data_IF_064173111775
#
_entry.id   IF_064173111775
#
_cell.length_a   1.000
_cell.length_b   1.000
_cell.length_c   1.000
_cell.angle_alpha   90.00
_cell.angle_beta   90.00
_cell.angle_gamma   90.00
#
_symmetry.space_group_name_H-M   'P 1'
#
loop_
_entity.id
_entity.type
_entity.pdbx_description
1 polymer ?
#
# COMPACT_ATOMS: atom_id res chain seq x y z
N UNK A 1 -14.40 1.92 10.43
CA UNK A 1 -14.06 2.69 9.84
C UNK A 1 -12.26 2.74 9.68
N UNK A 2 -11.87 2.76 8.59
CA UNK A 2 -10.78 2.97 8.12
C UNK A 2 -10.11 3.88 8.55
N UNK A 3 -8.99 3.69 9.41
CA UNK A 3 -8.54 4.71 10.39
C UNK A 3 -7.02 5.55 9.69
N UNK A 4 -6.71 4.92 8.64
CA UNK A 4 -5.70 5.57 8.16
C UNK A 4 -6.28 6.35 7.19
N UNK A 5 -5.14 7.04 6.00
CA UNK A 5 -5.25 8.07 4.95
C UNK A 5 -4.81 7.97 3.82
N UNK A 6 -4.99 8.62 2.78
CA UNK A 6 -3.93 8.38 1.53
C UNK A 6 -2.72 8.93 1.55
N UNK A 7 -1.59 7.81 1.23
CA UNK A 7 -0.30 7.87 1.58
C UNK A 7 0.18 6.98 2.67
N UNK A 8 -0.66 6.57 3.05
CA UNK A 8 -0.07 5.57 4.27
C UNK A 8 0.17 4.37 3.49
N UNK A 9 1.35 3.75 4.18
CA UNK A 9 1.74 2.14 3.67
C UNK A 9 1.39 1.03 4.67
N UNK A 10 0.65 -0.38 4.48
CA UNK A 10 0.38 -1.26 4.56
C UNK A 10 0.81 -2.19 4.51
N UNK A 11 0.67 -3.22 5.26
CA UNK A 11 0.74 -4.75 4.52
C UNK A 11 -0.97 -5.46 4.32
N UNK A 12 -1.34 -6.34 3.85
CA UNK A 12 -2.22 -6.69 3.91
C UNK A 12 -1.88 -7.95 3.31
N UNK A 13 -2.67 -8.80 4.27
CA UNK A 13 -2.39 -10.60 4.29
C UNK A 13 -3.94 -10.67 3.93
N UNK A 14 -3.81 -11.54 2.52
CA UNK A 14 -4.82 -11.85 2.30
C UNK A 14 -5.13 -13.34 2.40
N UNK A 15 -5.85 -13.57 3.76
CA UNK A 15 -6.10 -15.08 4.42
C UNK A 15 -6.72 -15.50 3.21
N UNK A 16 -7.77 -15.15 2.07
CA UNK A 16 -8.22 -15.99 1.70
C UNK A 16 -7.39 -16.73 0.36
N UNK A 17 -6.56 -16.01 -0.21
CA UNK A 17 -5.06 -16.65 -1.24
C UNK A 17 -3.96 -16.88 -0.70
N UNK A 18 -3.73 -16.72 0.64
CA UNK A 18 -2.15 -16.69 0.97
C UNK A 18 -1.37 -15.95 1.25
N UNK A 19 -1.90 -14.82 0.16
CA UNK A 19 -0.92 -13.90 -0.20
C UNK A 19 -0.76 -12.49 0.79
N UNK A 20 0.71 -11.78 0.93
CA UNK A 20 0.97 -10.91 1.61
C UNK A 20 1.27 -9.90 0.51
N UNK A 21 0.48 -8.66 0.23
CA UNK A 21 0.82 -7.85 -0.14
C UNK A 21 1.35 -6.33 0.66
N UNK A 22 2.22 -5.57 -0.23
CA UNK A 22 2.69 -4.04 0.70
C UNK A 22 2.21 -2.83 -0.26
N UNK A 23 2.04 -2.14 0.32
CA UNK A 23 1.62 -1.16 -0.73
C UNK A 23 1.00 0.83 0.00
N UNK A 24 0.65 1.62 -0.67
CA UNK A 24 0.19 2.78 -0.32
C UNK A 24 -1.05 2.96 -0.66
N UNK A 25 -2.14 3.40 0.32
CA UNK A 25 -3.10 3.72 -0.18
C UNK A 25 -3.42 5.15 -0.73
N UNK A 26 -3.93 4.53 -1.86
CA UNK A 26 -4.50 5.85 -2.56
C UNK A 26 -5.95 6.14 -2.80
N UNK A 27 -6.60 5.65 -2.41
CA UNK A 27 -7.78 5.71 -2.63
C UNK A 27 -8.94 5.47 -0.92
N UNK A 28 -9.77 6.25 -0.38
CA UNK A 28 -10.46 5.75 0.91
C UNK A 28 -11.91 5.91 0.56
N UNK A 29 -12.89 4.64 0.65
CA UNK A 29 -14.59 5.42 0.70
C UNK A 29 -14.87 4.92 1.89
N UNK A 30 -16.18 4.74 2.45
CA UNK A 30 -16.78 4.54 3.46
C UNK A 30 -16.72 2.94 3.67
N UNK A 31 -16.57 2.36 2.25
CA UNK A 31 -16.68 0.54 2.46
C UNK A 31 -15.63 0.00 1.88
N UNK A 32 -14.54 0.63 1.42
CA UNK A 32 -12.73 0.18 0.99
C UNK A 32 -12.07 1.19 1.04
N UNK A 33 -10.99 0.76 0.71
CA UNK A 33 -9.46 1.31 0.34
C UNK A 33 -9.18 0.58 -0.87
N UNK A 34 -8.21 1.56 -1.64
CA UNK A 34 -7.11 1.04 -2.91
C UNK A 34 -5.66 0.94 -2.29
N UNK A 35 -5.17 -0.40 -2.53
CA UNK A 35 -3.53 0.10 -2.16
C UNK A 35 -3.19 -0.15 -3.58
N UNK A 36 -2.07 0.92 -3.90
CA UNK A 36 -1.25 0.29 -4.84
C UNK A 36 0.11 -0.63 -4.27
N UNK A 37 -0.22 -1.96 -4.72
CA UNK A 37 1.26 -2.44 -4.21
C UNK A 37 2.16 -2.72 -5.17
N UNK A 38 2.40 -2.28 -6.72
CA UNK A 38 3.30 -1.98 -7.79
C UNK A 38 3.46 -0.39 -8.60
N UNK A 39 4.15 0.10 -8.72
CA UNK A 39 4.43 0.80 -9.81
C UNK A 39 5.87 1.15 -10.39
N UNK A 40 5.56 1.02 -11.79
CA UNK A 40 6.58 1.38 -12.66
C UNK A 40 6.57 2.26 -13.91
N UNK A 41 7.64 2.73 -14.68
CA UNK A 41 7.40 3.57 -15.70
C UNK A 41 7.24 2.23 -16.92
N UNK A 42 6.38 2.72 -17.56
CA UNK A 42 6.00 2.37 -18.91
C UNK A 42 6.93 2.53 -19.60
N UNK A 43 7.34 1.56 -20.73
CA UNK A 43 8.42 2.07 -21.69
C UNK A 43 8.09 2.85 -22.50
N UNK A 44 8.53 3.28 -23.59
CA UNK A 44 8.16 4.53 -24.22
C UNK A 44 6.92 4.32 -25.53
N UNK A 45 7.10 2.85 -25.72
CA UNK A 45 6.04 2.68 -26.94
C UNK A 45 4.90 1.93 -26.03
N UNK A 46 4.59 1.54 -24.90
CA UNK A 46 4.02 1.26 -23.79
C UNK A 46 2.79 2.74 -23.67
N UNK A 47 3.96 3.82 -23.53
CA UNK A 47 3.53 5.45 -23.23
C UNK A 47 2.62 5.92 -24.31
N UNK A 48 3.16 5.49 -25.55
CA UNK A 48 2.82 5.97 -26.43
C UNK A 48 0.73 5.92 -26.96
N UNK A 49 0.81 7.11 -26.45
CA UNK A 49 -0.82 7.25 -27.02
C UNK A 49 -1.72 7.09 -25.42
N UNK A 50 -1.01 6.65 -24.19
CA UNK A 50 -1.24 6.59 -23.00
C UNK A 50 -1.75 7.64 -22.08
N UNK A 51 -2.85 7.15 -21.31
CA UNK A 51 -3.00 8.38 -20.49
C UNK A 51 -2.07 8.85 -19.11
N UNK A 52 -1.12 7.71 -18.75
CA UNK A 52 -0.08 7.51 -18.03
C UNK A 52 0.82 7.10 -18.38
N UNK A 53 2.43 7.56 -18.07
CA UNK A 53 3.38 7.32 -18.06
C UNK A 53 3.88 6.09 -16.58
N UNK A 54 2.49 5.91 -16.00
CA UNK A 54 2.79 4.81 -14.84
C UNK A 54 2.07 3.16 -15.35
N UNK A 55 2.79 2.04 -14.89
CA UNK A 55 1.74 1.16 -14.62
C UNK A 55 1.26 0.99 -13.27
N UNK A 56 0.62 0.17 -13.07
CA UNK A 56 0.01 0.63 -11.43
C UNK A 56 -0.92 -0.50 -11.18
N UNK A 57 -0.13 -1.46 -10.56
CA UNK A 57 -1.29 -2.76 -9.71
C UNK A 57 -1.40 -2.32 -8.49
N UNK A 58 -2.92 -2.45 -8.65
CA UNK A 58 -3.62 -1.73 -7.11
C UNK A 58 -4.78 -3.29 -6.76
N UNK A 59 -4.68 -3.08 -5.67
CA UNK A 59 -5.96 -3.87 -5.07
C UNK A 59 -6.96 -3.45 -3.74
N UNK A 60 -8.24 -3.70 -4.19
CA UNK A 60 -9.50 -2.96 -3.08
C UNK A 60 -9.30 -3.79 -1.92
N UNK A 61 -9.61 -3.47 -0.89
CA UNK A 61 -9.93 -3.96 0.68
C UNK A 61 -10.64 -3.60 0.96
N UNK A 62 -11.88 -4.36 1.13
CA UNK A 62 -12.92 -4.10 1.69
C UNK A 62 -12.90 -3.85 3.12
N UNK A 63 -14.02 -2.81 3.72
CA UNK A 63 -13.65 -2.89 5.15
C UNK A 63 -14.03 -3.94 6.11
N UNK A 64 -14.58 -4.73 5.25
CA UNK A 64 -14.99 -6.55 6.43
C UNK A 64 -13.72 -6.84 6.28
N UNK A 65 -12.78 -6.44 5.47
CA UNK A 65 -11.08 -7.23 5.79
C UNK A 65 -10.02 -6.15 6.39
N UNK A 66 -10.43 -4.90 6.66
CA UNK A 66 -9.31 -4.40 7.75
C UNK A 66 -8.38 -5.00 8.71
N UNK A 67 -9.27 -6.23 9.54
CA UNK A 67 -7.93 -6.43 10.44
C UNK A 67 -7.45 -6.93 10.16
N UNK A 68 -7.02 -7.41 8.59
CA UNK A 68 -6.03 -8.00 7.73
C UNK A 68 -4.70 -6.54 7.47
N UNK A 69 -4.91 -5.51 7.50
CA UNK A 69 -4.36 -4.71 7.55
C UNK A 69 -3.23 -4.61 8.43
N UNK A 70 -2.17 -3.75 8.17
CA UNK A 70 -1.05 -3.72 9.10
C UNK A 70 -0.19 -2.91 9.03
N UNK A 71 -0.24 -1.60 9.43
CA UNK A 71 0.56 -0.55 9.29
C UNK A 71 1.81 -0.70 9.14
N UNK A 72 2.54 -0.28 8.03
CA UNK A 72 4.32 -0.16 8.20
C UNK A 72 4.68 1.54 8.50
N UNK A 73 5.20 1.10 9.71
CA UNK A 73 5.84 2.19 10.15
C UNK A 73 6.95 2.56 9.62
N UNK A 74 7.21 3.54 8.51
CA UNK A 74 8.36 4.20 8.26
C UNK A 74 9.02 4.85 8.96
N UNK A 75 8.37 5.48 9.92
CA UNK A 75 8.51 7.03 10.51
C UNK A 75 9.39 7.00 11.45
N UNK A 76 9.05 6.22 12.05
CA UNK A 76 9.08 6.19 12.17
C UNK A 76 9.37 6.14 12.55
N UNK A 77 9.48 5.61 12.77
CA UNK A 77 10.02 6.07 13.59
C UNK A 77 10.78 5.70 13.85
N UNK A 78 10.73 5.74 14.39
CA UNK A 78 11.59 5.64 14.14
C UNK A 78 12.03 5.76 14.57
N UNK A 79 12.14 6.11 14.54
CA UNK A 79 12.70 5.38 15.32
C UNK A 79 13.10 4.94 15.18
N UNK A 80 12.80 5.66 15.47
CA UNK A 80 13.98 5.18 15.84
C UNK A 80 14.36 4.48 16.14
N UNK A 81 14.21 4.32 16.60
CA UNK A 81 14.94 3.96 16.84
C UNK A 81 15.65 3.14 16.40
N UNK A 82 15.69 3.50 16.94
CA UNK A 82 16.76 2.86 16.81
C UNK A 82 16.63 2.16 17.23
N UNK A 83 17.24 2.16 17.25
CA UNK A 83 17.46 1.53 17.35
C UNK A 83 17.75 1.14 17.12
N UNK A 84 17.75 1.21 17.39
CA UNK A 84 18.19 0.14 17.22
C UNK A 84 18.16 -0.10 16.98
N UNK A 85 17.72 0.45 17.58
CA UNK A 85 18.84 -0.23 17.00
C UNK A 85 18.39 -0.45 16.59
N UNK A 86 18.68 -0.89 16.99
CA UNK A 86 19.23 -1.17 16.35
C UNK A 86 19.32 -1.45 16.39
N UNK A 87 18.89 -1.64 16.54
CA UNK A 87 19.41 -1.18 16.62
C UNK A 87 19.45 -1.61 16.15
N UNK A 88 19.21 -1.71 16.63
CA UNK A 88 19.85 -1.96 16.79
C UNK A 88 19.77 -2.10 16.40
#
# INVERSE_FOLDING_TARGET
>A
MFKGKVGDRFTYHDHTNGHVHEGDVTFITNDYIVLCIHRELKTPEEAHGARSKWREVKILVYKYHYHQLTPLNSNVNHEESPIHGQQD
#
